data_IF_631442649057
#
_entry.id   IF_631442649057
#
_cell.length_a   1.000
_cell.length_b   1.000
_cell.length_c   1.000
_cell.angle_alpha   90.00
_cell.angle_beta   90.00
_cell.angle_gamma   90.00
#
_symmetry.space_group_name_H-M   'P 1'
#
loop_
_entity.id
_entity.type
_entity.pdbx_description
1 polymer ?
#
# COMPACT_ATOMS: atom_id res chain seq x y z
N UNK A 1 -7.37 0.43 35.14
CA UNK A 1 -7.41 -0.18 34.28
C UNK A 1 -8.38 0.48 33.22
N UNK A 2 -8.48 0.94 32.26
CA UNK A 2 -9.62 1.25 31.44
C UNK A 2 -9.05 0.78 30.07
N UNK A 3 -9.58 -0.85 29.39
CA UNK A 3 -9.15 -0.78 28.39
C UNK A 3 -9.62 0.09 27.10
N UNK A 4 -9.22 0.71 26.10
CA UNK A 4 -9.61 1.48 25.27
C UNK A 4 -10.54 0.62 24.92
N UNK A 5 -11.83 1.24 24.37
CA UNK A 5 -13.21 1.11 23.62
C UNK A 5 -12.74 0.27 22.30
N UNK A 6 -11.49 0.53 21.74
CA UNK A 6 -11.24 -0.20 20.53
C UNK A 6 -11.25 -1.60 20.68
N UNK A 7 -10.61 -1.84 21.50
CA UNK A 7 -10.53 -3.50 21.73
C UNK A 7 -11.69 -4.51 21.54
N UNK A 8 -13.06 -3.69 22.39
CA UNK A 8 -14.49 -4.10 22.20
C UNK A 8 -14.90 -3.84 21.02
N UNK A 9 -14.68 -3.00 20.12
CA UNK A 9 -15.16 -3.00 19.01
C UNK A 9 -14.32 -3.86 17.83
N UNK A 10 -13.13 -4.00 17.32
CA UNK A 10 -12.04 -5.13 16.91
C UNK A 10 -12.85 -6.28 17.23
N UNK A 11 -12.95 -6.44 18.48
CA UNK A 11 -13.87 -8.04 18.62
C UNK A 11 -15.18 -8.16 17.73
N UNK A 12 -16.10 -7.16 17.67
CA UNK A 12 -17.59 -7.49 16.77
C UNK A 12 -17.73 -7.84 15.52
N UNK A 13 -16.43 -7.41 15.22
CA UNK A 13 -16.01 -7.57 13.26
C UNK A 13 -15.53 -9.16 13.05
N UNK A 14 -15.02 -9.86 13.67
CA UNK A 14 -14.99 -11.29 13.66
C UNK A 14 -14.98 -12.36 14.50
N UNK A 15 -16.15 -12.88 14.65
CA UNK A 15 -16.80 -14.10 15.47
C UNK A 15 -16.66 -15.08 14.04
N UNK A 16 -15.29 -15.20 14.00
CA UNK A 16 -15.25 -17.15 13.27
C UNK A 16 -13.47 -17.24 13.31
N UNK A 17 -13.76 -18.52 14.51
CA UNK A 17 -12.47 -18.91 14.83
C UNK A 17 -11.55 -19.14 13.86
N UNK A 18 -10.27 -18.19 14.10
CA UNK A 18 -9.30 -17.75 13.32
C UNK A 18 -8.40 -17.02 13.89
N UNK A 19 -7.43 -17.15 14.65
CA UNK A 19 -5.74 -16.84 14.93
C UNK A 19 -5.62 -15.77 16.29
N UNK A 20 -4.68 -15.80 17.03
CA UNK A 20 -4.39 -14.71 17.59
C UNK A 20 -3.43 -14.59 16.68
N UNK A 21 -3.54 -13.64 15.64
CA UNK A 21 -1.95 -13.07 15.27
C UNK A 21 -2.28 -11.85 13.95
N UNK A 22 -3.86 -12.00 13.87
CA UNK A 22 -4.51 -11.22 13.01
C UNK A 22 -4.65 -9.18 13.43
N UNK A 23 -4.48 -9.30 15.19
CA UNK A 23 -4.95 -8.00 15.30
C UNK A 23 -4.05 -6.90 14.86
N UNK A 24 -2.96 -7.26 14.92
CA UNK A 24 -1.93 -5.65 14.86
C UNK A 24 -1.91 -5.11 13.66
N UNK A 25 -2.51 -5.60 12.44
CA UNK A 25 -2.55 -4.93 11.25
C UNK A 25 -3.62 -4.17 11.61
N UNK A 26 -4.46 -4.51 12.04
CA UNK A 26 -5.84 -3.84 11.41
C UNK A 26 -6.28 -2.54 13.29
N UNK A 27 -5.06 -2.68 14.01
CA UNK A 27 -5.01 -1.39 14.89
C UNK A 27 -3.80 -0.54 14.88
N UNK A 28 -3.59 1.13 14.71
CA UNK A 28 -2.47 1.56 15.02
C UNK A 28 -2.62 2.92 15.69
N UNK A 29 -1.93 3.34 16.10
CA UNK A 29 -1.46 5.16 16.74
C UNK A 29 -1.44 5.70 15.77
N UNK A 30 -2.69 7.03 15.97
CA UNK A 30 -2.08 7.89 15.15
C UNK A 30 -0.61 8.85 15.40
N UNK A 31 0.09 9.23 14.83
CA UNK A 31 1.41 9.89 14.44
C UNK A 31 1.55 10.80 15.27
N UNK A 32 0.18 11.73 15.53
CA UNK A 32 0.28 13.09 15.97
C UNK A 32 -0.38 12.50 17.17
N UNK A 33 -1.63 12.24 17.37
CA UNK A 33 -1.92 12.17 19.01
C UNK A 33 -1.82 10.64 19.71
N UNK A 34 -1.40 10.20 19.32
CA UNK A 34 -1.31 8.38 19.79
C UNK A 34 -2.38 7.87 19.79
N UNK A 35 -3.70 8.04 20.12
CA UNK A 35 -4.60 8.12 20.03
C UNK A 35 -4.94 6.46 19.16
N UNK A 36 -5.40 5.11 19.51
CA UNK A 36 -5.48 4.38 18.59
C UNK A 36 -6.63 4.25 17.98
N UNK A 37 -6.49 3.66 16.98
CA UNK A 37 -7.31 3.56 15.76
C UNK A 37 -7.46 1.78 15.19
N UNK A 38 -8.83 1.39 14.71
CA UNK A 38 -9.29 0.27 14.16
C UNK A 38 -9.18 1.14 13.02
N UNK A 39 -8.95 -0.23 11.93
CA UNK A 39 -9.46 0.30 10.69
C UNK A 39 -10.27 -1.07 10.50
N UNK A 40 -11.07 -1.06 9.01
CA UNK A 40 -11.92 -2.72 8.78
C UNK A 40 -10.63 -3.02 7.62
N UNK A 41 -10.77 -4.27 7.39
CA UNK A 41 -9.85 -4.88 6.34
C UNK A 41 -9.92 -4.13 4.81
N UNK A 42 -11.03 -3.84 4.77
CA UNK A 42 -11.02 -3.44 3.13
C UNK A 42 -10.88 -1.61 2.93
N UNK A 43 -10.92 -0.98 3.76
CA UNK A 43 -11.00 0.21 4.18
C UNK A 43 -9.50 1.30 3.35
N UNK A 44 -9.71 2.26 2.03
CA UNK A 44 -8.41 2.85 2.08
C UNK A 44 -7.27 3.25 3.27
N UNK A 45 -6.32 2.74 2.36
CA UNK A 45 -5.08 3.36 3.72
C UNK A 45 -4.83 4.65 3.46
N UNK A 46 -5.90 5.43 3.46
CA UNK A 46 -5.93 7.07 3.73
C UNK A 46 -6.87 6.72 4.86
N UNK A 47 -6.62 7.11 5.76
CA UNK A 47 -6.90 7.26 7.28
C UNK A 47 -7.25 8.93 7.87
N UNK A 48 -8.31 9.34 8.70
CA UNK A 48 -8.65 10.35 9.48
C UNK A 48 -8.55 10.31 10.19
N UNK A 49 -7.47 11.07 11.24
CA UNK A 49 -7.82 10.72 13.05
C UNK A 49 -8.99 11.35 13.45
N UNK A 50 -9.91 10.25 14.06
CA UNK A 50 -11.46 10.83 14.71
C UNK A 50 -11.25 12.02 16.17
N UNK A 51 -9.69 11.94 16.61
CA UNK A 51 -9.79 12.98 17.94
C UNK A 51 -8.74 14.19 17.40
N UNK A 52 -7.83 13.77 16.72
CA UNK A 52 -6.65 15.06 16.04
C UNK A 52 -7.21 15.74 14.61
N UNK A 53 -7.84 15.33 13.96
CA UNK A 53 -8.18 15.31 12.28
C UNK A 53 -7.07 15.42 11.40
N UNK A 54 -5.87 14.65 11.63
CA UNK A 54 -4.76 14.09 10.95
C UNK A 54 -5.20 13.69 9.98
N UNK A 55 -4.58 14.05 8.35
CA UNK A 55 -5.05 12.89 7.84
C UNK A 55 -3.26 12.11 7.21
N UNK A 56 -3.80 10.73 7.48
CA UNK A 56 -2.11 9.82 7.26
C UNK A 56 -1.91 8.53 7.03
N UNK A 57 -1.16 8.14 6.53
CA UNK A 57 -1.75 6.69 5.79
C UNK A 57 -1.09 5.98 6.66
N UNK A 58 -2.03 4.90 6.75
CA UNK A 58 -1.95 3.51 7.54
C UNK A 58 -0.97 2.43 7.41
N UNK A 59 -0.77 2.97 6.41
CA UNK A 59 0.73 1.53 5.94
C UNK A 59 1.90 2.24 6.57
N UNK A 60 2.63 3.25 6.22
CA UNK A 60 3.57 3.73 6.44
C UNK A 60 3.58 4.89 7.71
N UNK A 61 2.27 4.97 8.57
CA UNK A 61 2.20 5.96 9.35
C UNK A 61 2.46 7.19 9.25
N UNK A 62 2.83 7.93 8.42
CA UNK A 62 3.12 9.29 7.66
C UNK A 62 2.45 9.74 8.11
N UNK A 63 2.36 11.54 8.16
CA UNK A 63 1.75 12.56 8.40
C UNK A 63 1.53 12.46 6.22
N UNK A 64 -0.06 12.73 5.68
CA UNK A 64 0.07 12.96 4.34
C UNK A 64 -0.63 14.20 4.45
N UNK A 65 0.65 15.02 3.52
CA UNK A 65 0.51 15.99 3.38
C UNK A 65 -0.29 16.67 1.93
N UNK A 66 0.31 15.53 0.99
CA UNK A 66 -0.36 15.52 -0.19
C UNK A 66 -1.06 14.35 -0.99
N UNK A 67 -2.27 14.70 -1.71
CA UNK A 67 -2.60 13.35 -2.69
C UNK A 67 -2.11 13.08 -3.33
N UNK A 68 -0.26 13.44 -3.64
CA UNK A 68 0.96 12.65 -4.36
C UNK A 68 1.36 11.27 -4.01
N UNK A 69 1.23 10.85 -2.51
CA UNK A 69 1.57 9.96 -1.50
C UNK A 69 1.24 8.86 -1.94
N UNK A 70 -0.08 8.70 -2.50
CA UNK A 70 -0.58 7.48 -3.48
C UNK A 70 -0.37 7.28 -4.76
N UNK A 71 0.63 8.39 -5.71
CA UNK A 71 0.86 7.86 -6.75
C UNK A 71 2.04 6.96 -6.88
N UNK A 72 2.04 5.87 -7.77
CA UNK A 72 3.23 4.69 -8.03
C UNK A 72 4.13 5.13 -8.55
N UNK A 73 4.29 6.78 -9.26
CA UNK A 73 5.09 7.25 -9.71
C UNK A 73 6.19 8.18 -9.21
N UNK A 74 5.47 8.63 -7.69
CA UNK A 74 6.20 9.31 -6.42
C UNK A 74 7.09 8.46 -6.00
N UNK A 75 8.45 8.73 -6.04
CA UNK A 75 9.12 8.06 -4.98
C UNK A 75 9.82 8.42 -4.06
N UNK A 76 9.36 9.51 -3.62
CA UNK A 76 8.71 9.77 -2.04
C UNK A 76 7.89 9.93 -1.62
N UNK A 77 7.06 9.09 -2.13
CA UNK A 77 5.28 9.07 -1.61
C UNK A 77 5.36 8.02 -0.46
N UNK A 78 4.33 6.83 -0.76
CA UNK A 78 4.43 5.55 0.21
C UNK A 78 5.10 4.43 0.18
N UNK A 79 6.57 4.11 0.86
CA UNK A 79 7.37 3.03 0.70
C UNK A 79 6.65 2.06 0.16
N UNK A 80 5.26 1.50 0.56
CA UNK A 80 4.92 0.18 -0.06
C UNK A 80 4.55 0.16 -1.02
N UNK A 81 4.26 1.31 -2.21
CA UNK A 81 4.88 1.23 -3.75
C UNK A 81 5.81 1.23 -4.23
N UNK A 82 7.17 1.36 -3.49
CA UNK A 82 8.18 1.80 -4.13
C UNK A 82 8.50 0.11 -4.83
N UNK A 83 7.95 -1.33 -4.15
CA UNK A 83 8.55 -2.58 -4.72
C UNK A 83 7.78 -2.67 -5.69
N UNK A 84 6.34 -2.01 -5.54
CA UNK A 84 5.71 -2.42 -7.04
C UNK A 84 6.15 -1.59 -8.21
N UNK A 85 6.87 -0.42 -8.20
CA UNK A 85 7.78 0.44 -9.01
C UNK A 85 9.23 -0.53 -9.58
N UNK A 86 9.73 -0.86 -8.64
CA UNK A 86 10.84 -1.86 -8.75
C UNK A 86 10.69 -2.62 -9.84
N UNK A 87 9.04 -3.98 -9.88
CA UNK A 87 9.27 -4.40 -10.76
C UNK A 87 8.54 -4.21 -11.65
N UNK A 88 7.60 -2.91 -11.69
CA UNK A 88 7.18 -2.23 -12.93
C UNK A 88 8.39 -1.62 -13.98
N UNK A 89 9.35 -1.22 -13.22
CA UNK A 89 10.79 -0.70 -14.57
C UNK A 89 11.30 -1.80 -14.90
N UNK A 90 11.51 -2.67 -14.37
CA UNK A 90 12.16 -4.11 -14.64
C UNK A 90 11.53 -4.53 -15.79
N UNK A 91 10.35 -5.31 -15.47
CA UNK A 91 9.27 -5.62 -16.44
C UNK A 91 9.62 -4.76 -17.67
N UNK A 92 9.45 -3.27 -17.80
CA UNK A 92 9.60 -2.37 -18.80
C UNK A 92 10.72 -2.98 -19.49
N UNK A 93 12.01 -2.23 -18.76
CA UNK A 93 13.15 -3.00 -18.99
C UNK A 93 13.00 -3.88 -19.83
N UNK A 94 13.07 -5.37 -19.22
CA UNK A 94 13.22 -6.35 -19.91
C UNK A 94 12.30 -6.55 -21.19
N UNK A 95 11.13 -5.85 -21.43
CA UNK A 95 10.46 -6.25 -22.57
C UNK A 95 10.67 -5.24 -23.62
N UNK A 96 11.30 -3.86 -23.03
CA UNK A 96 11.99 -3.02 -24.41
C UNK A 96 13.08 -4.20 -25.11
N UNK A 97 14.24 -4.25 -23.92
CA UNK A 97 15.46 -5.09 -24.35
C UNK A 97 15.12 -6.43 -25.16
N UNK A 98 14.05 -7.25 -24.92
CA UNK A 98 13.74 -8.49 -25.11
C UNK A 98 13.36 -7.95 -26.74
N UNK A 99 12.43 -6.80 -26.96
CA UNK A 99 11.96 -6.50 -28.34
C UNK A 99 12.76 -6.11 -29.24
N UNK A 100 13.69 -5.45 -28.53
CA UNK A 100 15.33 -5.13 -29.61
C UNK A 100 15.95 -6.17 -30.18
N UNK A 101 16.13 -7.04 -29.38
CA UNK A 101 16.78 -8.04 -29.31
C UNK A 101 16.42 -9.01 -30.44
N UNK A 102 14.80 -9.43 -30.18
CA UNK A 102 13.97 -10.04 -31.49
C UNK A 102 13.51 -9.65 -32.52
N UNK A 103 13.81 -8.47 -32.80
CA UNK A 103 13.87 -7.25 -33.54
C UNK A 103 14.21 -7.58 -35.11
N UNK A 104 15.51 -8.17 -35.07
CA UNK A 104 16.52 -8.41 -36.24
C UNK A 104 15.93 -10.08 -36.85
N UNK A 105 15.58 -10.98 -35.87
CA UNK A 105 14.75 -12.03 -36.19
C UNK A 105 13.85 -11.98 -37.46
N UNK A 106 13.00 -10.95 -36.66
CA UNK A 106 11.56 -10.77 -37.44
C UNK A 106 11.93 -9.51 -39.49
N UNK A 107 13.49 -9.50 -38.91
CA UNK A 107 13.95 -8.30 -40.29
C UNK A 107 14.18 -9.57 -41.45
N UNK A 108 14.78 -10.62 -40.81
CA UNK A 108 15.17 -11.54 -41.61
C UNK A 108 14.63 -12.85 -41.96
N UNK A 109 13.14 -12.48 -41.56
CA UNK A 109 12.37 -13.38 -42.31
C UNK A 109 11.26 -12.70 -43.30
N UNK A 110 11.47 -11.39 -43.51
CA UNK A 110 11.08 -10.66 -44.40
C UNK A 110 11.17 -10.94 -46.07
N UNK A 111 10.81 -11.60 -46.76
CA UNK A 111 11.06 -11.77 -47.58
C UNK A 111 10.91 -10.68 -49.01
N UNK A 112 12.20 -10.58 -49.43
CA UNK A 112 12.46 -9.25 -50.53
C UNK A 112 11.81 -10.05 -51.97
N UNK A 113 10.54 -8.92 -52.21
CA UNK A 113 9.72 -8.67 -53.31
C UNK A 113 10.08 -7.76 -53.98
#
# INVERSE_FOLDING_TARGET
>A
MHQPKIAQQVRVIYDDEANEGIEDWLTRKCPKCREWIAKEKYEPNYIVCPNCQLHWCWVCNCALYTKQHFNPINFFGCPSFLNAHHHFLVDFLLRFFLTFLLMPLGIAFVPLQ
#
